data_IF_239000778118
#
_entry.id   IF_239000778118
#
_cell.length_a   1.000
_cell.length_b   1.000
_cell.length_c   1.000
_cell.angle_alpha   90.00
_cell.angle_beta   90.00
_cell.angle_gamma   90.00
#
_symmetry.space_group_name_H-M   'P 1'
#
loop_
_entity.id
_entity.type
_entity.pdbx_description
1 polymer ?
#
# COMPACT_ATOMS: atom_id res chain seq x y z
N UNK A 1 -8.07 97.73 28.25
CA UNK A 1 -7.92 98.32 26.99
C UNK A 1 -7.38 97.05 26.13
N UNK A 2 -7.36 96.76 24.96
CA UNK A 2 -6.91 95.63 24.66
C UNK A 2 -7.69 94.07 24.53
N UNK A 3 -8.76 93.61 24.18
CA UNK A 3 -9.02 92.41 23.21
C UNK A 3 -7.53 91.55 22.60
N UNK A 4 -8.62 90.55 22.24
CA UNK A 4 -8.10 89.49 21.25
C UNK A 4 -6.84 88.24 21.45
N UNK A 5 -7.02 87.06 21.36
CA UNK A 5 -7.63 85.92 20.58
C UNK A 5 -7.47 84.84 21.27
N UNK A 6 -8.40 84.06 21.03
CA UNK A 6 -8.41 82.62 21.73
C UNK A 6 -8.66 81.66 20.27
N UNK A 7 -7.20 80.98 20.03
CA UNK A 7 -7.13 80.01 19.41
C UNK A 7 -7.36 78.42 19.84
N UNK A 8 -8.43 78.18 19.15
CA UNK A 8 -9.15 76.65 19.57
C UNK A 8 -7.89 75.78 19.33
N UNK A 9 -7.79 74.72 19.93
CA UNK A 9 -6.69 73.90 19.08
C UNK A 9 -7.44 72.01 19.24
N UNK A 10 -7.98 72.16 18.35
CA UNK A 10 -8.65 70.83 17.70
C UNK A 10 -7.26 69.46 17.66
N UNK A 11 -7.35 69.05 18.70
CA UNK A 11 -6.38 67.65 18.53
C UNK A 11 -7.54 66.37 18.28
N UNK A 12 -7.47 65.91 17.42
CA UNK A 12 -7.92 64.59 16.74
C UNK A 12 -7.27 63.57 17.64
N UNK A 13 -7.99 62.83 18.07
CA UNK A 13 -7.60 61.68 18.74
C UNK A 13 -8.27 60.29 17.61
N UNK A 14 -6.93 59.94 16.45
CA UNK A 14 -6.93 59.13 15.49
C UNK A 14 -7.43 57.29 16.40
N UNK A 15 -8.41 57.07 16.46
CA UNK A 15 -9.18 55.77 17.27
C UNK A 15 -8.57 54.62 15.55
N UNK A 16 -7.44 53.88 15.84
CA UNK A 16 -6.86 53.17 15.17
C UNK A 16 -7.54 51.67 15.47
N UNK A 17 -8.60 51.05 14.41
CA UNK A 17 -9.44 50.48 14.12
C UNK A 17 -8.75 49.07 13.72
N UNK A 18 -8.07 48.30 14.75
CA UNK A 18 -7.63 46.85 14.69
C UNK A 18 -8.28 46.20 14.15
N UNK A 19 -8.45 45.64 12.22
CA UNK A 19 -9.10 44.78 12.12
C UNK A 19 -8.54 43.36 12.03
N UNK A 20 -9.29 42.52 13.41
CA UNK A 20 -9.40 41.72 13.67
C UNK A 20 -8.88 40.37 12.09
N UNK A 21 -8.52 40.19 11.28
CA UNK A 21 -8.36 39.79 10.11
C UNK A 21 -8.25 37.88 11.06
N UNK A 22 -9.23 37.19 10.82
CA UNK A 22 -9.40 36.01 11.23
C UNK A 22 -8.87 35.35 10.31
N UNK A 23 -8.17 34.15 11.13
CA UNK A 23 -7.33 33.09 10.12
C UNK A 23 -7.79 32.33 9.29
N UNK A 24 -8.19 32.56 7.65
CA UNK A 24 -8.90 31.66 6.88
C UNK A 24 -7.96 30.17 7.25
N UNK A 25 -9.16 29.17 7.18
CA UNK A 25 -9.29 27.76 7.69
C UNK A 25 -7.85 27.60 6.56
N UNK A 26 -6.64 26.76 6.82
CA UNK A 26 -5.94 26.28 5.45
C UNK A 26 -6.15 25.26 5.76
N UNK A 27 -6.98 24.95 4.12
CA UNK A 27 -7.30 23.96 3.50
C UNK A 27 -5.98 22.87 3.48
N UNK A 28 -5.95 21.36 4.43
CA UNK A 28 -4.96 20.53 4.42
C UNK A 28 -4.66 20.48 2.79
N UNK A 29 -3.92 20.89 2.54
CA UNK A 29 -3.18 20.36 1.13
C UNK A 29 -3.64 18.58 0.98
N UNK A 30 -4.24 17.86 -0.62
CA UNK A 30 -4.00 17.03 -0.23
C UNK A 30 -2.69 16.03 -0.27
N UNK A 31 -3.19 15.21 0.93
CA UNK A 31 -1.69 14.50 1.43
C UNK A 31 -1.49 14.02 -0.15
N UNK A 32 -0.09 13.70 -0.81
CA UNK A 32 0.41 13.39 -2.06
C UNK A 32 -0.12 11.61 -1.95
N UNK A 33 -1.44 11.04 -2.98
CA UNK A 33 -1.30 10.06 -3.15
C UNK A 33 -0.16 8.72 -3.33
N UNK A 34 0.21 8.10 -2.36
CA UNK A 34 1.76 7.34 -2.66
C UNK A 34 1.58 6.60 -3.95
N UNK A 35 2.27 6.46 -5.23
CA UNK A 35 2.50 5.66 -5.88
C UNK A 35 2.66 3.94 -5.64
N UNK A 36 1.45 3.36 -5.77
CA UNK A 36 1.94 2.18 -5.26
C UNK A 36 3.17 1.24 -5.63
N UNK A 37 3.38 0.18 -5.20
CA UNK A 37 4.60 -0.87 -5.20
C UNK A 37 4.40 -2.17 -5.08
N UNK A 38 3.08 -2.55 -6.37
CA UNK A 38 2.56 -3.82 -5.91
C UNK A 38 3.75 -4.97 -5.80
N UNK A 39 3.18 -6.11 -4.68
CA UNK A 39 3.91 -7.29 -4.91
C UNK A 39 3.03 -8.44 -5.14
N UNK A 40 3.47 -9.75 -5.99
CA UNK A 40 2.90 -10.27 -6.63
C UNK A 40 2.85 -11.77 -6.60
N UNK A 41 1.99 -12.03 -5.70
CA UNK A 41 2.12 -13.39 -5.59
C UNK A 41 0.54 -14.17 -5.52
N UNK A 42 1.35 -15.45 -6.52
CA UNK A 42 0.17 -16.25 -7.51
C UNK A 42 -0.43 -15.38 -8.26
N UNK A 43 -1.61 -15.34 -8.33
CA UNK A 43 -2.70 -14.55 -9.19
C UNK A 43 -3.25 -13.11 -8.67
N UNK A 44 -2.49 -12.69 -7.24
CA UNK A 44 -2.18 -11.55 -6.84
C UNK A 44 -1.75 -10.53 -7.41
N UNK A 45 -1.83 -9.42 -6.74
CA UNK A 45 -1.59 -8.20 -6.64
C UNK A 45 -1.53 -8.13 -4.90
N UNK A 46 -0.56 -7.88 -4.32
CA UNK A 46 -0.46 -7.41 -2.66
C UNK A 46 -0.65 -6.18 -2.68
N UNK A 47 -1.29 -5.20 -1.88
CA UNK A 47 -1.51 -3.75 -2.35
C UNK A 47 -1.47 -3.20 -0.77
N UNK A 48 -0.34 -2.18 -0.11
CA UNK A 48 -0.42 -1.89 1.06
C UNK A 48 -0.90 -0.52 1.16
N UNK A 49 -2.08 0.12 1.85
CA UNK A 49 -2.40 1.66 1.55
C UNK A 49 -1.86 2.17 2.18
N UNK A 50 -1.43 3.57 1.89
CA UNK A 50 -0.85 4.82 2.75
C UNK A 50 0.25 4.32 3.51
N UNK A 51 -0.05 4.72 4.33
CA UNK A 51 1.81 4.62 5.70
C UNK A 51 2.52 2.85 5.70
N UNK A 52 1.34 2.47 5.08
CA UNK A 52 2.10 0.75 4.88
C UNK A 52 3.00 0.86 3.59
N UNK A 53 2.61 2.06 2.64
CA UNK A 53 3.31 1.32 0.87
C UNK A 53 4.22 1.47 1.14
N UNK A 54 4.61 0.23 0.69
CA UNK A 54 6.18 -0.24 0.32
C UNK A 54 6.88 0.82 -0.83
N UNK A 55 8.35 0.84 -0.18
CA UNK A 55 9.09 1.18 -1.25
C UNK A 55 10.61 1.49 -1.33
N UNK A 56 11.60 1.86 -2.55
CA UNK A 56 12.48 1.48 -2.69
C UNK A 56 13.93 2.27 -1.87
N UNK A 57 14.54 1.46 -1.37
CA UNK A 57 15.97 2.29 -0.57
C UNK A 57 17.03 1.65 -0.95
N UNK A 58 18.31 2.25 -1.49
CA UNK A 58 19.54 1.58 -1.61
C UNK A 58 19.15 0.28 -2.68
N UNK A 59 18.36 0.32 -3.97
CA UNK A 59 17.66 -0.44 -4.31
C UNK A 59 17.11 -2.06 -3.94
N UNK A 60 16.74 -1.61 -2.44
CA UNK A 60 15.47 -2.90 -2.13
C UNK A 60 14.26 -2.28 -2.32
N UNK A 61 13.79 -2.86 -2.15
CA UNK A 61 11.91 -3.07 -1.37
C UNK A 61 12.02 -3.42 -0.05
N UNK A 62 11.36 -2.41 0.44
CA UNK A 62 11.44 -2.00 1.84
C UNK A 62 9.64 -2.27 2.18
N UNK A 63 9.27 -3.04 2.80
CA UNK A 63 7.69 -3.29 2.90
C UNK A 63 7.58 -3.57 4.46
N UNK A 64 6.54 -3.41 5.16
CA UNK A 64 5.78 -3.01 6.19
C UNK A 64 5.76 -4.76 6.84
N UNK A 65 6.94 -4.76 7.73
CA UNK A 65 7.41 -6.07 8.45
C UNK A 65 5.86 -6.75 8.67
N UNK A 66 5.44 -6.44 9.53
CA UNK A 66 4.16 -7.08 9.91
C UNK A 66 3.20 -7.79 9.23
N UNK A 67 2.46 -6.40 8.20
CA UNK A 67 1.53 -7.07 7.16
C UNK A 67 2.14 -7.82 6.30
N UNK A 68 3.42 -7.38 5.53
CA UNK A 68 4.04 -8.33 4.86
C UNK A 68 3.99 -9.82 5.58
N UNK A 69 4.57 -10.31 6.90
CA UNK A 69 4.57 -11.59 7.18
C UNK A 69 3.17 -12.48 7.15
N UNK A 70 2.02 -11.56 7.55
CA UNK A 70 0.71 -11.98 7.53
C UNK A 70 0.53 -12.60 5.85
N UNK A 71 0.87 -11.80 5.31
CA UNK A 71 0.76 -11.77 3.66
C UNK A 71 1.51 -13.28 3.09
N UNK A 72 2.95 -13.35 3.51
CA UNK A 72 3.52 -14.20 3.13
C UNK A 72 2.89 -15.78 4.60
N UNK A 73 2.20 -15.96 5.08
CA UNK A 73 2.08 -17.06 6.26
C UNK A 73 2.69 -17.23 7.46
N UNK A 74 3.62 -15.79 7.73
CA UNK A 74 5.23 -16.23 8.99
C UNK A 74 4.38 -15.37 10.20
N UNK A 75 4.91 -16.22 11.15
CA UNK A 75 4.73 -15.82 12.34
C UNK A 75 6.00 -14.73 12.83
N UNK A 76 5.20 -13.13 12.94
CA UNK A 76 6.45 -12.82 13.64
C UNK A 76 6.20 -12.40 15.42
N UNK A 77 7.11 -12.51 15.36
CA UNK A 77 7.13 -11.94 17.61
C UNK A 77 8.33 -10.60 17.71
N UNK A 78 8.06 -9.69 18.19
CA UNK A 78 8.58 -8.85 18.77
C UNK A 78 9.01 -8.84 20.64
N UNK A 79 10.47 -8.43 20.55
CA UNK A 79 11.19 -8.51 21.71
C UNK A 79 11.23 -6.98 22.49
N UNK A 80 10.86 -6.82 23.33
CA UNK A 80 11.05 -5.52 24.09
C UNK A 80 11.97 -4.99 24.75
N UNK A 81 12.73 -5.81 24.98
CA UNK A 81 14.33 -5.88 25.69
C UNK A 81 15.17 -5.64 24.74
N UNK A 82 15.31 -5.98 23.54
CA UNK A 82 16.21 -6.11 22.66
C UNK A 82 16.04 -5.07 21.46
N UNK A 83 14.26 -4.72 21.38
CA UNK A 83 13.94 -4.19 20.70
C UNK A 83 13.75 -4.40 19.21
N UNK A 84 13.59 -5.89 19.31
CA UNK A 84 14.26 -6.19 17.62
C UNK A 84 12.74 -7.31 17.44
N UNK A 85 12.61 -7.66 16.28
CA UNK A 85 11.80 -8.59 15.49
C UNK A 85 12.65 -10.24 14.90
N UNK A 86 11.58 -10.62 15.21
CA UNK A 86 12.34 -12.07 14.84
C UNK A 86 11.20 -12.53 13.98
N UNK A 87 11.07 -13.16 12.61
CA UNK A 87 10.32 -13.93 11.57
C UNK A 87 10.70 -15.24 11.54
N UNK A 88 9.59 -16.20 11.74
CA UNK A 88 10.00 -17.71 11.56
C UNK A 88 8.70 -18.15 10.56
N UNK A 89 8.52 -19.03 10.05
CA UNK A 89 7.88 -20.16 8.34
C UNK A 89 8.89 -21.03 8.61
N UNK A 90 7.58 -22.23 8.25
CA UNK A 90 7.79 -23.91 8.87
C UNK A 90 9.49 -23.99 9.03
N UNK A 91 9.97 -23.73 9.82
CA UNK A 91 10.88 -24.15 10.99
C UNK A 91 11.98 -23.54 10.68
N UNK A 92 12.11 -22.10 9.57
CA UNK A 92 12.73 -21.11 9.16
C UNK A 92 13.05 -20.07 9.86
N UNK A 93 13.68 -19.66 10.46
CA UNK A 93 13.52 -18.17 11.41
C UNK A 93 15.47 -17.01 11.02
N UNK A 94 14.12 -15.75 11.14
CA UNK A 94 15.36 -14.45 10.93
C UNK A 94 15.32 -14.10 12.37
N UNK A 95 16.01 -13.26 12.81
CA UNK A 95 15.97 -13.11 14.37
C UNK A 95 16.44 -11.59 14.40
N UNK A 96 16.42 -10.59 15.15
CA UNK A 96 17.59 -9.57 15.86
C UNK A 96 17.23 -8.18 15.06
N UNK A 97 16.20 -8.59 13.96
CA UNK A 97 15.86 -7.53 13.09
C UNK A 97 15.33 -5.99 13.85
N UNK A 98 16.16 -5.10 13.47
CA UNK A 98 16.21 -3.69 14.08
C UNK A 98 16.25 -2.45 13.42
N UNK A 99 15.45 -1.42 13.75
CA UNK A 99 15.81 -0.12 13.35
C UNK A 99 17.27 0.34 13.42
N UNK A 100 17.77 0.77 11.66
CA UNK A 100 19.24 0.86 11.90
C UNK A 100 20.08 -0.09 11.20
N UNK A 101 20.07 -0.86 12.10
CA UNK A 101 20.63 -1.95 11.68
C UNK A 101 20.70 -2.92 10.20
N UNK A 102 22.27 -2.63 9.94
CA UNK A 102 22.74 -3.32 8.91
C UNK A 102 22.16 -5.04 8.33
N UNK A 103 22.51 -5.73 9.87
CA UNK A 103 22.48 -6.87 9.53
C UNK A 103 20.71 -7.77 10.48
N UNK A 104 20.58 -9.13 10.19
CA UNK A 104 20.18 -10.15 10.89
C UNK A 104 21.07 -10.94 11.59
N UNK A 105 20.14 -11.60 12.22
CA UNK A 105 20.61 -13.09 12.53
C UNK A 105 19.67 -14.16 11.78
N UNK A 106 20.45 -14.86 10.70
CA UNK A 106 19.94 -16.11 10.10
C UNK A 106 21.10 -17.78 10.66
N UNK A 107 19.89 -18.10 10.38
CA UNK A 107 20.59 -20.04 11.00
C UNK A 107 21.97 -19.82 11.65
N UNK A 108 21.65 -20.19 12.98
CA UNK A 108 22.63 -21.29 13.78
C UNK A 108 23.58 -20.06 14.60
N UNK A 109 22.75 -18.87 14.41
CA UNK A 109 23.63 -17.23 14.99
C UNK A 109 23.69 -16.47 14.23
N UNK A 110 24.46 -16.49 12.67
CA UNK A 110 25.01 -16.00 11.88
C UNK A 110 24.55 -14.61 12.06
N UNK A 111 25.00 -13.62 11.76
CA UNK A 111 24.60 -12.21 11.09
C UNK A 111 25.03 -11.98 9.90
N UNK A 112 24.23 -11.88 8.84
CA UNK A 112 24.14 -11.37 7.55
C UNK A 112 23.62 -10.13 6.92
N UNK A 113 24.51 -9.22 6.39
CA UNK A 113 23.60 -8.28 5.98
C UNK A 113 22.31 -8.20 5.19
N UNK A 114 21.55 -6.89 4.91
CA UNK A 114 19.85 -7.10 4.78
C UNK A 114 20.38 -6.42 3.45
N UNK A 115 21.62 -5.77 3.31
CA UNK A 115 22.21 -5.01 2.23
C UNK A 115 21.49 -3.28 2.16
N UNK A 116 20.51 -2.77 3.31
CA UNK A 116 19.64 -1.95 3.20
C UNK A 116 19.19 -2.22 5.05
N UNK A 117 19.43 -1.17 5.70
CA UNK A 117 18.74 -1.12 7.25
C UNK A 117 17.46 -0.69 7.25
N UNK A 118 16.51 -1.96 8.05
CA UNK A 118 15.50 -1.94 8.44
C UNK A 118 15.12 0.15 9.48
N UNK A 119 13.96 0.13 8.53
CA UNK A 119 13.48 1.42 9.26
C UNK A 119 12.19 1.74 10.14
N UNK A 120 11.61 2.70 11.10
CA UNK A 120 11.66 3.01 11.65
C UNK A 120 10.30 4.02 10.72
N UNK A 121 9.04 4.04 10.02
CA UNK A 121 8.21 5.34 9.87
C UNK A 121 7.15 5.09 10.27
N UNK A 122 6.45 6.31 11.12
CA UNK A 122 5.67 6.83 11.69
C UNK A 122 4.64 5.08 12.55
N UNK A 123 5.90 4.80 13.51
CA UNK A 123 5.87 3.26 14.15
C UNK A 123 5.60 2.22 13.23
N UNK A 124 5.91 2.17 12.05
CA UNK A 124 5.62 0.97 11.34
C UNK A 124 7.21 0.45 11.10
N UNK A 125 8.22 -0.74 10.99
CA UNK A 125 9.20 -0.87 10.73
C UNK A 125 9.01 -1.38 9.33
N UNK A 126 9.66 -1.14 8.49
CA UNK A 126 10.22 -1.28 7.07
C UNK A 126 11.38 -2.57 7.03
N UNK A 127 11.28 -3.35 6.34
CA UNK A 127 12.65 -4.53 6.02
C UNK A 127 12.73 -4.51 4.83
N UNK A 128 14.00 -4.96 4.49
CA UNK A 128 14.17 -5.09 2.74
C UNK A 128 13.30 -6.51 2.60
N UNK A 129 12.95 -6.68 1.65
CA UNK A 129 11.96 -7.76 1.38
C UNK A 129 12.67 -8.75 1.44
N UNK A 130 13.66 -9.19 0.29
CA UNK A 130 14.16 -10.04 -0.51
C UNK A 130 15.24 -10.78 0.62
N UNK A 131 15.82 -10.28 1.67
CA UNK A 131 16.62 -10.75 2.52
C UNK A 131 16.04 -11.91 3.79
N UNK A 132 14.75 -11.26 3.71
CA UNK A 132 13.98 -11.69 4.64
C UNK A 132 13.35 -13.13 3.75
N UNK A 133 12.50 -12.95 2.46
CA UNK A 133 12.07 -14.00 2.06
C UNK A 133 13.26 -15.12 1.75
N UNK A 134 14.62 -15.09 1.15
CA UNK A 134 15.69 -15.94 1.07
C UNK A 134 16.03 -16.68 2.13
N UNK A 135 15.95 -15.47 3.01
CA UNK A 135 16.32 -16.80 4.62
C UNK A 135 15.46 -17.33 4.82
N UNK A 136 13.90 -17.43 5.13
CA UNK A 136 12.60 -18.11 5.01
C UNK A 136 12.79 -19.50 4.14
N UNK A 137 14.01 -19.07 2.92
CA UNK A 137 14.24 -20.56 1.94
C UNK A 137 12.42 -21.14 1.60
N UNK A 138 11.52 -20.42 1.94
CA UNK A 138 9.83 -20.83 1.07
C UNK A 138 10.07 -20.52 -0.44
N UNK A 139 10.54 -19.27 -0.08
CA UNK A 139 10.23 -18.00 -1.30
C UNK A 139 11.22 -18.01 -2.00
N UNK A 140 11.14 -17.76 -3.29
CA UNK A 140 12.02 -16.63 -4.33
C UNK A 140 10.91 -15.50 -4.66
N UNK A 141 11.96 -14.72 -4.61
CA UNK A 141 11.59 -13.23 -5.09
C UNK A 141 12.33 -12.70 -6.00
N UNK A 142 11.60 -12.01 -6.93
CA UNK A 142 12.24 -11.13 -8.40
C UNK A 142 11.69 -10.20 -8.51
N UNK A 143 12.58 -8.97 -9.15
CA UNK A 143 11.79 -8.02 -9.63
C UNK A 143 11.65 -8.03 -11.30
N UNK A 144 10.38 -7.52 -11.63
CA UNK A 144 9.68 -8.29 -12.87
C UNK A 144 9.38 -6.84 -13.18
N UNK A 145 9.79 -6.12 -14.72
CA UNK A 145 9.71 -5.04 -15.23
C UNK A 145 8.86 -5.98 -16.44
N UNK A 146 7.21 -5.06 -16.40
CA UNK A 146 6.41 -5.32 -17.51
C UNK A 146 6.76 -3.99 -18.88
N UNK A 147 5.82 -4.56 -20.04
CA UNK A 147 6.05 -3.64 -21.13
C UNK A 147 5.50 -2.35 -20.65
N UNK A 148 5.54 -1.76 -19.20
CA UNK A 148 4.64 -0.61 -18.74
C UNK A 148 5.99 0.36 -18.60
N UNK A 149 7.15 -0.59 -17.76
CA UNK A 149 8.68 -0.29 -17.32
C UNK A 149 8.51 -0.43 -16.47
N UNK A 150 7.46 -0.74 -15.11
CA UNK A 150 6.83 -0.61 -13.85
C UNK A 150 7.66 -1.84 -13.10
N UNK A 151 8.21 -1.79 -12.57
CA UNK A 151 8.66 -2.72 -12.02
C UNK A 151 7.77 -3.62 -10.56
N UNK A 152 7.62 -4.82 -10.08
CA UNK A 152 6.92 -5.55 -9.28
C UNK A 152 7.82 -6.49 -8.77
N UNK A 153 8.15 -6.70 -7.60
CA UNK A 153 8.39 -7.45 -6.49
C UNK A 153 7.52 -8.80 -6.78
N UNK A 154 7.84 -9.67 -7.51
CA UNK A 154 7.18 -11.41 -7.78
C UNK A 154 7.88 -12.30 -6.47
N UNK A 155 6.88 -12.64 -5.64
CA UNK A 155 7.07 -13.76 -5.17
C UNK A 155 6.93 -15.05 -5.26
N UNK A 156 7.53 -15.71 -5.78
CA UNK A 156 7.49 -17.22 -6.48
C UNK A 156 7.35 -18.14 -4.90
N UNK A 157 6.94 -18.96 -4.80
CA UNK A 157 6.92 -19.83 -3.63
C UNK A 157 6.99 -21.56 -4.74
N UNK A 158 7.44 -22.17 -3.76
CA UNK A 158 7.67 -23.80 -3.86
C UNK A 158 5.73 -23.97 -3.68
N UNK A 159 5.33 -24.77 -4.62
CA UNK A 159 4.21 -25.01 -5.33
C UNK A 159 3.21 -25.62 -4.10
N UNK A 160 3.80 -26.70 -3.36
CA UNK A 160 3.13 -27.14 -2.15
C UNK A 160 2.64 -25.87 -1.27
N UNK A 161 3.65 -24.97 -0.99
CA UNK A 161 3.49 -23.80 0.52
C UNK A 161 2.62 -22.93 -0.06
N UNK A 162 2.13 -22.61 -1.67
CA UNK A 162 1.19 -21.45 -1.80
C UNK A 162 0.12 -21.86 -1.48
N UNK A 163 -0.73 -23.34 -1.24
CA UNK A 163 -2.12 -23.51 -1.30
C UNK A 163 -2.21 -24.20 -0.21
N UNK A 164 -1.70 -23.68 1.00
CA UNK A 164 -2.21 -24.20 2.89
C UNK A 164 -2.27 -22.65 3.48
N UNK A 165 -1.68 -21.12 3.27
CA UNK A 165 -1.24 -20.44 4.32
C UNK A 165 -1.70 -18.90 3.43
N UNK A 166 -1.75 -18.74 2.22
CA UNK A 166 -2.17 -17.19 2.44
C UNK A 166 -3.46 -16.66 2.48
N UNK A 167 -3.93 -16.53 3.58
CA UNK A 167 -5.14 -15.21 4.12
C UNK A 167 -5.80 -16.25 3.45
N UNK A 168 -7.36 -15.86 4.26
CA UNK A 168 -8.31 -16.97 3.98
C UNK A 168 -9.21 -16.97 2.53
N UNK A 169 -8.90 -18.36 2.25
CA UNK A 169 -9.13 -19.40 1.31
C UNK A 169 -9.79 -17.85 0.37
N UNK A 170 -8.83 -17.82 -0.66
CA UNK A 170 -9.64 -16.59 -2.13
C UNK A 170 -10.55 -17.55 -2.33
N UNK A 171 -11.56 -16.92 -2.93
CA UNK A 171 -13.05 -18.08 -3.12
C UNK A 171 -13.00 -19.11 -3.69
N UNK A 172 -13.26 -19.98 -3.71
CA UNK A 172 -12.91 -21.45 -4.01
C UNK A 172 -13.69 -21.45 -5.27
N UNK A 173 -14.22 -20.85 -6.13
CA UNK A 173 -14.50 -20.67 -7.46
C UNK A 173 -13.10 -20.84 -8.16
N UNK A 174 -12.85 -21.28 -8.86
CA UNK A 174 -11.81 -21.28 -9.85
C UNK A 174 -11.86 -21.09 -10.67
N UNK A 175 -11.75 -19.70 -11.42
CA UNK A 175 -11.97 -18.46 -12.39
C UNK A 175 -11.83 -19.96 -13.53
N UNK A 176 -13.10 -19.69 -14.21
CA UNK A 176 -13.54 -20.92 -15.56
C UNK A 176 -12.42 -20.73 -16.15
N UNK A 177 -11.79 -21.93 -16.67
CA UNK A 177 -10.60 -21.68 -17.42
C UNK A 177 -9.88 -20.53 -18.54
N UNK A 178 -8.86 -20.35 -18.31
CA UNK A 178 -8.38 -18.72 -18.96
C UNK A 178 -9.17 -19.01 -20.54
N UNK A 179 -9.64 -18.03 -21.58
CA UNK A 179 -10.19 -18.10 -22.82
C UNK A 179 -9.19 -16.94 -23.42
N UNK A 180 -8.55 -16.04 -22.46
CA UNK A 180 -7.84 -14.68 -22.92
C UNK A 180 -6.23 -15.20 -22.81
N UNK A 181 -5.43 -14.58 -23.67
CA UNK A 181 -3.50 -14.90 -23.54
C UNK A 181 -2.82 -13.82 -22.14
N UNK A 182 -3.82 -12.55 -22.11
CA UNK A 182 -3.59 -11.43 -20.77
C UNK A 182 -4.44 -11.37 -19.81
N UNK A 183 -4.38 -12.69 -18.57
CA UNK A 183 -5.83 -12.43 -17.59
C UNK A 183 -5.63 -11.22 -16.55
N UNK A 184 -4.50 -10.67 -16.22
CA UNK A 184 -3.85 -9.50 -15.82
C UNK A 184 -4.00 -8.16 -16.40
N UNK A 185 -5.09 -7.75 -16.59
CA UNK A 185 -5.51 -6.53 -17.45
C UNK A 185 -5.34 -5.30 -16.87
N UNK A 186 -5.44 -5.01 -15.83
CA UNK A 186 -5.03 -3.93 -14.31
C UNK A 186 -3.76 -4.13 -13.98
N UNK A 187 -2.80 -2.86 -14.17
CA UNK A 187 -1.40 -2.85 -12.89
C UNK A 187 -2.12 -1.45 -11.76
N UNK A 188 -1.98 -1.86 -10.89
CA UNK A 188 -2.13 -1.00 -9.88
C UNK A 188 -1.36 0.25 -9.62
N UNK A 189 -1.62 1.64 -10.01
CA UNK A 189 -0.70 2.70 -9.51
C UNK A 189 -0.97 3.63 -8.57
N UNK A 190 -2.24 3.76 -7.91
CA UNK A 190 -1.95 4.38 -6.69
C UNK A 190 -3.36 3.87 -5.54
N UNK A 191 -2.79 3.76 -4.71
CA UNK A 191 -3.92 3.05 -3.40
C UNK A 191 -3.90 4.46 -2.29
N UNK A 192 -5.24 4.66 -1.93
CA UNK A 192 -5.70 5.36 -0.84
C UNK A 192 -6.51 5.12 -0.03
N UNK A 193 -6.58 5.04 1.54
CA UNK A 193 -7.54 4.75 2.17
C UNK A 193 -8.14 6.07 3.14
N UNK A 194 -9.27 6.93 3.30
CA UNK A 194 -9.70 7.05 3.77
C UNK A 194 -10.81 7.22 4.76
N UNK A 195 -10.99 7.30 5.79
CA UNK A 195 -12.21 7.20 7.04
C UNK A 195 -12.69 8.48 6.39
N UNK A 196 -14.14 7.64 6.63
CA UNK A 196 -15.03 8.24 5.98
C UNK A 196 -16.50 8.08 7.25
N UNK A 197 -16.49 8.74 8.43
CA UNK A 197 -17.37 8.51 9.51
C UNK A 197 -17.13 7.33 10.15
N UNK A 198 -17.87 6.15 9.70
CA UNK A 198 -17.38 4.77 10.55
C UNK A 198 -16.80 4.31 9.80
N UNK A 199 -17.11 4.31 8.32
CA UNK A 199 -16.06 3.05 7.25
C UNK A 199 -15.01 3.94 6.96
N UNK A 200 -14.12 3.34 5.57
CA UNK A 200 -13.05 3.66 5.62
C UNK A 200 -13.68 3.48 3.45
N UNK A 201 -13.33 4.71 2.94
CA UNK A 201 -13.10 5.30 1.48
C UNK A 201 -12.18 4.38 0.71
N UNK A 202 -12.04 3.31 0.25
CA UNK A 202 -10.60 2.93 -0.30
C UNK A 202 -10.85 3.14 -1.80
N UNK A 203 -10.16 3.66 -2.77
CA UNK A 203 -9.76 4.12 -4.05
C UNK A 203 -8.43 3.68 -4.95
N UNK A 204 -8.98 2.75 -5.56
CA UNK A 204 -7.72 2.43 -6.32
C UNK A 204 -7.77 2.56 -7.47
N UNK A 205 -6.58 3.41 -8.38
CA UNK A 205 -6.96 3.58 -9.58
C UNK A 205 -5.73 2.36 -10.29
N UNK A 206 -6.08 1.82 -11.39
CA UNK A 206 -5.12 1.44 -12.14
C UNK A 206 -4.87 1.23 -13.63
N UNK A 207 -3.66 1.02 -14.07
CA UNK A 207 -3.80 1.34 -15.60
C UNK A 207 -4.23 -0.08 -16.63
N UNK A 208 -4.94 0.17 -17.64
CA UNK A 208 -4.57 -0.79 -18.28
C UNK A 208 -3.30 -1.41 -19.25
N UNK A 209 -2.84 -2.46 -18.92
CA UNK A 209 -1.57 -3.17 -19.45
C UNK A 209 -1.99 -4.23 -20.47
N UNK A 210 -3.08 -4.70 -20.87
CA UNK A 210 -3.41 -5.72 -21.44
C UNK A 210 -2.58 -5.50 -23.16
N UNK A 211 -2.18 -4.83 -23.56
CA UNK A 211 -2.03 -4.16 -24.45
C UNK A 211 -3.25 -3.87 -25.38
N UNK A 212 -4.33 -4.02 -25.31
CA UNK A 212 -5.28 -3.99 -25.96
C UNK A 212 -6.54 -3.15 -25.22
N UNK A 213 -7.88 -2.59 -26.48
CA UNK A 213 -8.75 -1.69 -25.76
C UNK A 213 -9.51 -2.83 -24.66
N UNK A 214 -9.83 -2.30 -23.67
CA UNK A 214 -11.19 -3.39 -23.06
C UNK A 214 -12.32 -2.85 -23.12
N UNK A 215 -13.18 -3.89 -23.62
CA UNK A 215 -14.73 -3.21 -23.54
C UNK A 215 -15.29 -2.92 -22.20
N UNK A 216 -16.22 -2.33 -22.00
CA UNK A 216 -17.13 -1.98 -21.40
C UNK A 216 -17.99 -3.08 -20.52
N UNK A 217 -17.85 -3.43 -19.27
CA UNK A 217 -18.91 -4.42 -18.87
C UNK A 217 -17.85 -5.78 -19.11
N UNK A 218 -16.94 -5.84 -19.50
CA UNK A 218 -15.57 -7.20 -19.77
C UNK A 218 -14.65 -7.68 -18.83
N UNK A 219 -14.65 -6.80 -17.60
CA UNK A 219 -13.67 -7.52 -16.68
C UNK A 219 -14.99 -7.73 -15.40
N UNK A 220 -13.67 -8.62 -14.55
CA UNK A 220 -14.50 -8.90 -13.64
C UNK A 220 -13.08 -8.54 -12.47
N UNK A 221 -13.44 -7.97 -11.24
CA UNK A 221 -12.37 -7.51 -10.27
C UNK A 221 -12.55 -8.18 -9.22
N UNK A 222 -11.79 -8.76 -8.06
CA UNK A 222 -11.80 -8.63 -7.38
C UNK A 222 -10.95 -8.32 -5.71
N UNK A 223 -11.39 -7.84 -5.03
CA UNK A 223 -10.64 -7.14 -3.83
C UNK A 223 -10.91 -8.21 -2.16
N UNK A 224 -10.13 -8.65 -1.75
CA UNK A 224 -10.18 -9.15 -0.31
C UNK A 224 -8.78 -8.15 0.88
N UNK A 225 -10.38 -7.21 1.36
CA UNK A 225 -8.88 -6.37 2.30
C UNK A 225 -9.09 -6.60 3.72
N UNK A 226 -7.71 -6.83 3.78
CA UNK A 226 -7.76 -7.52 4.92
C UNK A 226 -7.17 -6.29 6.16
N UNK A 227 -7.64 -6.48 7.71
CA UNK A 227 -7.38 -5.77 8.95
C UNK A 227 -5.97 -5.90 9.66
N UNK A 228 -5.68 -5.54 10.93
CA UNK A 228 -4.34 -5.81 11.38
C UNK A 228 -4.90 -6.83 12.06
N UNK A 229 -6.29 -7.89 12.20
CA UNK A 229 -6.43 -8.89 13.26
C UNK A 229 -6.55 -10.10 11.76
N UNK A 230 -6.12 -9.69 10.85
CA UNK A 230 -6.57 -10.58 9.85
C UNK A 230 -7.44 -10.77 9.37
N UNK A 231 -8.91 -10.10 9.82
CA UNK A 231 -9.97 -10.31 9.29
C UNK A 231 -10.42 -9.79 7.86
N UNK A 232 -10.90 -10.66 6.78
CA UNK A 232 -11.17 -10.08 5.69
C UNK A 232 -12.44 -9.82 5.17
N UNK A 233 -12.74 -8.79 4.44
CA UNK A 233 -13.47 -8.76 3.87
C UNK A 233 -13.26 -8.13 2.37
N UNK A 234 -14.57 -9.50 1.14
CA UNK A 234 -14.10 -9.41 -0.09
C UNK A 234 -15.13 -8.77 -0.59
N UNK A 235 -14.64 -8.17 -1.80
CA UNK A 235 -15.35 -7.17 -3.07
C UNK A 235 -14.94 -7.95 -4.54
N UNK A 236 -16.45 -8.11 -5.38
CA UNK A 236 -15.88 -8.70 -6.61
C UNK A 236 -16.74 -7.48 -7.09
N UNK A 237 -16.19 -7.16 -8.65
CA UNK A 237 -16.94 -6.08 -9.00
C UNK A 237 -17.15 -6.40 -10.44
N UNK A 238 -18.31 -6.47 -11.25
CA UNK A 238 -18.36 -6.92 -12.74
C UNK A 238 -18.15 -5.30 -13.41
N UNK A 239 -16.84 -4.87 -14.33
CA UNK A 239 -16.62 -4.59 -15.27
C UNK A 239 -16.65 -3.23 -14.87
N UNK A 240 -15.49 -2.46 -15.98
CA UNK A 240 -15.26 -0.99 -15.81
C UNK A 240 -17.16 -0.50 -16.60
N UNK A 241 -17.53 0.54 -16.04
CA UNK A 241 -18.45 1.36 -16.50
C UNK A 241 -18.12 2.25 -17.96
N UNK A 242 -17.35 1.99 -18.72
CA UNK A 242 -16.57 2.37 -19.75
C UNK A 242 -15.92 1.59 -20.77
N UNK A 243 -15.44 1.72 -21.52
CA UNK A 243 -14.25 0.79 -22.66
C UNK A 243 -13.18 1.86 -22.07
N UNK A 244 -11.84 0.89 -21.57
CA UNK A 244 -10.60 1.37 -21.19
C UNK A 244 -9.61 1.41 -22.38
N UNK A 245 -9.36 2.46 -22.92
CA UNK A 245 -8.26 2.68 -23.57
C UNK A 245 -6.50 1.17 -23.57
N UNK A 246 -6.38 1.46 -24.49
CA UNK A 246 -4.22 0.67 -24.04
C UNK A 246 -4.00 1.99 -23.55
N UNK A 247 -3.26 1.27 -22.51
CA UNK A 247 -2.45 2.00 -21.40
C UNK A 247 -3.66 3.35 -20.54
N UNK A 248 -4.91 3.25 -21.05
CA UNK A 248 -5.89 4.02 -20.46
C UNK A 248 -5.90 3.89 -18.88
N UNK A 249 -6.14 4.71 -17.73
CA UNK A 249 -6.61 4.50 -16.66
C UNK A 249 -8.08 4.71 -16.27
N UNK A 250 -8.01 3.85 -14.82
CA UNK A 250 -9.65 3.54 -14.61
C UNK A 250 -9.15 3.79 -12.97
N UNK A 251 -10.52 4.10 -11.92
CA UNK A 251 -10.53 4.51 -10.67
C UNK A 251 -11.76 3.72 -10.42
N UNK A 252 -11.11 2.49 -9.32
CA UNK A 252 -12.51 1.86 -8.21
C UNK A 252 -12.46 2.54 -6.71
N UNK A 253 -14.20 2.68 -6.70
CA UNK A 253 -13.87 2.85 -5.05
C UNK A 253 -14.66 2.09 -4.14
N UNK A 254 -14.57 2.03 -3.39
CA UNK A 254 -14.65 0.80 -2.38
C UNK A 254 -15.31 1.33 -1.09
N UNK A 255 -16.38 0.87 -0.25
CA UNK A 255 -17.00 1.32 1.16
C UNK A 255 -16.19 0.15 1.98
N UNK A 256 -15.57 -0.08 2.87
CA UNK A 256 -15.13 -0.96 4.04
C UNK A 256 -15.17 -0.36 5.48
N UNK A 257 -15.87 -1.38 6.32
CA UNK A 257 -16.06 -1.37 7.33
C UNK A 257 -14.40 -0.69 8.77
N UNK A 258 -13.58 -1.97 8.36
CA UNK A 258 -12.64 -1.30 8.69
C UNK A 258 -10.81 -0.96 8.10
N UNK A 259 -10.54 -0.67 8.22
CA UNK A 259 -9.14 -0.33 8.07
C UNK A 259 -7.93 -1.57 7.52
N UNK A 260 -7.92 -1.05 5.85
CA UNK A 260 -7.28 -2.22 5.92
C UNK A 260 -5.85 -2.17 5.52
N UNK A 261 -4.85 -3.31 6.23
CA UNK A 261 -3.64 -3.11 6.67
C UNK A 261 -3.04 -3.57 4.86
N UNK A 262 -3.84 -4.42 4.36
CA UNK A 262 -3.03 -5.05 3.34
C UNK A 262 -4.35 -5.15 1.91
N UNK A 263 -4.47 -5.36 0.83
CA UNK A 263 -5.18 -5.87 -0.25
C UNK A 263 -4.72 -6.96 -0.87
N UNK A 264 -5.58 -7.83 -1.32
CA UNK A 264 -5.59 -8.90 -2.43
C UNK A 264 -6.50 -8.14 -3.53
N UNK A 265 -5.41 -7.73 -4.81
CA UNK A 265 -6.58 -7.38 -5.58
C UNK A 265 -5.77 -8.68 -7.14
N UNK A 266 -7.17 -9.02 -7.85
CA UNK A 266 -6.73 -9.66 -8.99
C UNK A 266 -7.96 -9.10 -10.07
N UNK A 267 -7.45 -8.72 -11.34
CA UNK A 267 -8.90 -8.98 -12.00
C UNK A 267 -8.52 -9.59 -13.60
N UNK A 268 -9.57 -9.85 -14.37
CA UNK A 268 -9.73 -10.90 -15.35
C UNK A 268 -10.99 -10.35 -16.44
N UNK A 269 -10.22 -10.55 -17.75
CA UNK A 269 -11.21 -10.04 -18.95
C UNK A 269 -11.91 -11.41 -18.73
N UNK A 270 -13.58 -11.67 -18.67
CA UNK A 270 -14.95 -12.67 -18.87
C UNK A 270 -15.02 -12.65 -19.89
N UNK A 271 -15.03 -11.36 -21.09
CA UNK A 271 -16.09 -11.54 -22.15
C UNK A 271 -14.89 -11.30 -23.52
N UNK A 272 -14.86 -12.07 -24.74
CA UNK A 272 -13.67 -12.13 -25.23
C UNK A 272 -14.00 -10.70 -26.23
N UNK A 273 -13.38 -9.61 -26.56
CA UNK A 273 -13.36 -9.03 -27.71
C UNK A 273 -14.04 -9.71 -28.74
#
# INVERSE_FOLDING_TARGET
MVRTQRKIGILLLVFLTVVAIAPSALFAAPKPVAKEMPISIGNYYVLFPGELAPYVKSGKWMVPIRAFCEVIGADMSYNPKARSVSVSLLGEKVQGIKAGQLAAVFEGDLAWSLGAAPELRNGVLFVPAAPILNALKVYRSEIISGNTGKSTLAIKAKEDVLLRRIVPAPSADSFPSETTFHPYPFYPETLSQEKKGKEYLVTLNVQNTSGFVISKDSTELELTFVDEKGNAVVRKINGTSAQVPKAGQVSFKFTVPQKADYILFRARIVKSQ
#
